data_IF_214792010673
#
_entry.id   IF_214792010673
#
_cell.length_a   1.000
_cell.length_b   1.000
_cell.length_c   1.000
_cell.angle_alpha   90.00
_cell.angle_beta   90.00
_cell.angle_gamma   90.00
#
_symmetry.space_group_name_H-M   'P 1'
#
loop_
_entity.id
_entity.type
_entity.pdbx_description
1 polymer ?
#
# COMPACT_ATOMS: atom_id res chain seq x y z
N UNK A 1 -6.62 -0.10 0.60
CA UNK A 1 -7.44 -0.95 0.28
C UNK A 1 -6.99 -2.57 0.12
N UNK A 2 -7.28 -3.06 0.99
CA UNK A 2 -6.98 -4.56 1.42
C UNK A 2 -7.78 -5.30 0.34
N UNK A 3 -9.41 -5.41 0.12
CA UNK A 3 -10.26 -6.17 -0.54
C UNK A 3 -10.19 -4.88 -1.57
N UNK A 4 -10.21 -5.44 -3.28
CA UNK A 4 -10.68 -5.19 -4.09
C UNK A 4 -12.26 -4.86 -4.58
N UNK A 5 -12.98 -3.38 -4.64
CA UNK A 5 -14.04 -3.07 -4.67
C UNK A 5 -14.02 -3.72 -6.34
N UNK A 6 -15.73 -3.82 -6.62
CA UNK A 6 -16.24 -3.98 -8.14
C UNK A 6 -16.72 -3.28 -8.40
N UNK A 7 -17.07 -1.99 -9.16
CA UNK A 7 -17.95 -1.30 -10.14
C UNK A 7 -18.04 -1.56 -11.18
N UNK A 8 -18.84 -2.49 -11.86
CA UNK A 8 -19.06 -3.09 -12.98
C UNK A 8 -19.96 -1.61 -13.98
N UNK A 9 -20.13 -0.86 -13.92
CA UNK A 9 -20.51 0.83 -14.69
C UNK A 9 -19.64 1.15 -15.66
N UNK A 10 -20.05 0.90 -17.16
CA UNK A 10 -18.84 1.07 -17.85
C UNK A 10 -18.57 2.25 -17.71
N UNK A 11 -17.52 2.82 -18.22
CA UNK A 11 -17.25 4.41 -18.37
C UNK A 11 -16.79 4.44 -19.01
N UNK A 12 -17.82 5.95 -19.32
CA UNK A 12 -17.95 6.51 -20.85
C UNK A 12 -17.34 7.68 -21.40
N UNK A 13 -16.48 8.13 -20.48
CA UNK A 13 -15.66 9.27 -20.44
C UNK A 13 -14.55 9.53 -19.70
N UNK A 14 -14.26 10.61 -19.68
CA UNK A 14 -12.81 11.34 -18.52
C UNK A 14 -13.49 12.07 -17.28
N UNK A 15 -14.94 12.40 -18.07
CA UNK A 15 -15.50 13.47 -16.99
C UNK A 15 -16.48 12.42 -16.03
N UNK A 16 -16.55 11.42 -16.25
CA UNK A 16 -16.80 10.40 -15.06
C UNK A 16 -15.74 10.04 -14.29
N UNK A 17 -14.55 9.71 -14.22
CA UNK A 17 -13.44 9.81 -13.71
C UNK A 17 -13.13 11.51 -13.19
N UNK A 18 -13.33 12.08 -13.51
CA UNK A 18 -13.41 13.20 -12.55
C UNK A 18 -14.57 13.66 -11.65
N UNK A 19 -15.82 13.07 -11.63
CA UNK A 19 -16.46 13.14 -11.36
C UNK A 19 -16.66 12.42 -9.95
N UNK A 20 -15.68 10.47 -10.09
CA UNK A 20 -15.63 10.07 -9.15
C UNK A 20 -14.78 10.68 -8.33
N UNK A 21 -13.81 10.96 -8.77
CA UNK A 21 -12.82 11.73 -7.41
C UNK A 21 -13.34 12.93 -6.76
N UNK A 22 -14.03 13.92 -7.62
CA UNK A 22 -15.21 14.43 -6.97
C UNK A 22 -16.31 14.38 -6.11
N UNK A 23 -16.77 13.17 -6.07
CA UNK A 23 -17.14 12.41 -4.81
C UNK A 23 -16.74 11.96 -3.68
N UNK A 24 -15.56 12.05 -3.69
CA UNK A 24 -14.62 11.99 -2.51
C UNK A 24 -14.60 13.64 -1.49
N UNK A 25 -15.59 14.63 -1.91
CA UNK A 25 -15.70 15.60 -1.55
C UNK A 25 -16.58 15.21 -0.40
N UNK A 26 -16.33 16.19 1.10
CA UNK A 26 -16.99 15.92 2.55
C UNK A 26 -16.86 16.77 2.90
N UNK A 27 -18.22 17.70 3.81
CA UNK A 27 -18.15 18.92 4.34
C UNK A 27 -17.29 18.01 5.98
N UNK A 28 -16.57 19.57 6.69
CA UNK A 28 -15.69 19.12 7.47
C UNK A 28 -16.27 18.54 8.53
N UNK A 29 -17.67 18.05 9.31
CA UNK A 29 -17.89 17.87 10.04
C UNK A 29 -17.94 16.11 9.88
N UNK A 30 -17.42 15.76 8.65
CA UNK A 30 -17.19 14.29 8.35
C UNK A 30 -15.72 14.01 8.04
N UNK A 31 -15.23 15.03 8.35
CA UNK A 31 -13.60 14.62 7.83
C UNK A 31 -13.27 13.57 8.74
N UNK A 32 -12.42 12.18 8.49
CA UNK A 32 -12.01 11.82 9.69
C UNK A 32 -10.21 11.43 9.20
N UNK A 33 -9.32 10.68 9.97
CA UNK A 33 -8.21 10.46 9.83
C UNK A 33 -8.14 9.17 9.58
N UNK A 34 -7.82 8.30 8.32
CA UNK A 34 -7.17 7.00 8.25
C UNK A 34 -5.83 6.70 8.22
N UNK A 35 -5.14 5.57 9.25
CA UNK A 35 -3.76 5.39 9.41
C UNK A 35 -3.22 3.93 8.87
N UNK A 36 -2.56 3.77 8.21
CA UNK A 36 -1.65 2.25 7.80
C UNK A 36 -0.44 2.21 8.09
N UNK A 37 -0.10 1.03 8.45
CA UNK A 37 1.04 1.34 8.89
C UNK A 37 1.49 -0.32 8.36
N UNK A 38 2.69 -0.70 8.25
CA UNK A 38 3.56 -1.38 7.87
C UNK A 38 4.57 -2.11 9.05
N UNK A 39 4.84 -3.43 8.68
CA UNK A 39 5.71 -4.19 9.58
C UNK A 39 6.41 -5.38 9.33
N UNK A 40 7.61 -5.47 9.55
CA UNK A 40 8.54 -7.12 9.04
C UNK A 40 8.35 -7.78 10.19
N UNK A 41 7.58 -9.18 10.35
CA UNK A 41 7.63 -10.15 11.08
C UNK A 41 8.99 -11.13 10.89
N UNK A 42 9.61 -10.90 11.94
CA UNK A 42 10.66 -12.28 12.19
C UNK A 42 10.89 -13.41 13.34
N UNK A 43 11.38 -14.30 12.96
CA UNK A 43 11.40 -15.03 14.19
C UNK A 43 12.54 -14.68 15.18
N UNK A 44 12.35 -14.76 16.15
CA UNK A 44 13.41 -14.63 17.45
C UNK A 44 14.42 -14.91 17.26
N UNK A 45 14.32 -16.75 17.01
CA UNK A 45 15.58 -17.20 16.74
C UNK A 45 15.75 -17.04 15.57
N UNK A 46 17.39 -16.80 15.36
CA UNK A 46 17.70 -16.21 14.18
C UNK A 46 17.50 -15.58 13.60
N UNK A 47 16.19 -14.52 13.44
CA UNK A 47 16.25 -13.50 12.89
C UNK A 47 15.88 -13.62 11.39
N UNK A 48 15.28 -14.89 11.08
CA UNK A 48 15.11 -15.24 9.70
C UNK A 48 13.41 -14.47 9.56
N UNK A 49 13.43 -14.19 8.09
CA UNK A 49 11.94 -13.37 7.55
C UNK A 49 11.28 -15.01 7.74
N UNK A 50 9.82 -14.39 8.09
CA UNK A 50 8.49 -15.47 8.35
C UNK A 50 7.96 -15.96 6.90
N UNK A 51 7.99 -17.03 6.19
CA UNK A 51 7.30 -17.11 4.92
C UNK A 51 5.68 -17.13 4.83
N UNK A 52 5.11 -17.19 4.05
CA UNK A 52 4.09 -17.49 4.22
C UNK A 52 3.57 -18.90 4.57
N UNK A 53 3.90 -19.89 4.38
CA UNK A 53 3.53 -21.44 4.58
C UNK A 53 3.81 -21.63 5.34
N UNK A 54 3.96 -22.74 6.37
CA UNK A 54 4.40 -23.62 7.19
C UNK A 54 3.52 -23.83 8.64
N UNK A 55 3.66 -24.06 10.01
CA UNK A 55 2.71 -23.93 11.03
C UNK A 55 3.10 -22.78 11.45
N UNK A 56 4.35 -21.92 11.53
CA UNK A 56 4.17 -20.85 11.93
C UNK A 56 4.72 -19.65 11.08
N UNK A 57 3.75 -20.00 10.21
CA UNK A 57 3.90 -18.71 8.78
C UNK A 57 3.07 -17.98 9.15
N UNK A 58 3.01 -16.56 8.14
CA UNK A 58 2.12 -15.82 7.98
C UNK A 58 0.68 -15.95 7.89
N UNK A 59 0.41 -17.23 7.58
CA UNK A 59 -0.89 -17.83 7.42
C UNK A 59 -1.12 -18.16 9.01
N UNK A 60 -0.66 -18.69 9.54
CA UNK A 60 -1.16 -18.96 10.93
C UNK A 60 -0.98 -17.72 11.85
N UNK A 61 -0.64 -16.05 11.40
CA UNK A 61 -0.59 -15.04 11.91
C UNK A 61 -2.12 -14.77 11.77
N UNK A 62 -2.72 -14.53 10.06
CA UNK A 62 -3.78 -14.55 9.56
C UNK A 62 -5.09 -15.04 10.34
N UNK A 63 -4.62 -16.42 9.92
CA UNK A 63 -5.53 -16.95 10.99
C UNK A 63 -5.92 -17.05 12.46
N UNK A 64 -5.21 -16.68 12.85
CA UNK A 64 -4.97 -16.83 14.99
C UNK A 64 -5.84 -15.10 15.05
N UNK A 65 -5.75 -14.22 13.71
CA UNK A 65 -6.51 -12.77 13.89
C UNK A 65 -7.75 -13.18 13.59
N UNK A 66 -7.91 -13.85 12.55
CA UNK A 66 -8.89 -13.81 11.99
C UNK A 66 -10.25 -14.25 13.08
N UNK A 67 -9.52 -15.53 13.61
CA UNK A 67 -10.31 -16.18 15.18
C UNK A 67 -10.15 -15.08 16.27
N UNK A 68 -9.44 -14.04 16.30
CA UNK A 68 -9.36 -13.57 17.02
C UNK A 68 -10.43 -12.14 17.40
N UNK A 69 -10.05 -11.81 16.00
CA UNK A 69 -11.16 -10.50 15.89
C UNK A 69 -12.79 -10.89 15.15
N UNK A 70 -12.90 -11.59 14.05
CA UNK A 70 -14.08 -12.06 14.02
C UNK A 70 -13.87 -11.85 12.26
N UNK A 71 -13.34 -11.18 11.71
CA UNK A 71 -13.49 -10.52 10.59
C UNK A 71 -12.78 -11.33 9.63
N UNK A 72 -13.84 -11.26 8.27
CA UNK A 72 -14.31 -11.80 7.19
C UNK A 72 -12.47 -12.02 6.28
N UNK A 73 -12.20 -13.30 5.96
CA UNK A 73 -10.97 -13.77 4.95
C UNK A 73 -10.74 -12.81 3.87
N UNK A 74 -10.10 -12.11 3.58
CA UNK A 74 -9.81 -12.18 2.14
C UNK A 74 -8.97 -12.75 1.03
N UNK A 75 -9.13 -13.47 0.28
CA UNK A 75 -9.02 -14.74 -0.52
C UNK A 75 -8.20 -14.29 -1.91
N UNK A 76 -7.09 -14.87 -2.12
CA UNK A 76 -6.33 -15.46 -3.76
C UNK A 76 -6.04 -16.44 -3.59
N UNK A 77 -6.45 -17.11 -4.77
CA UNK A 77 -6.37 -18.51 -5.19
C UNK A 77 -6.46 -19.39 -4.66
N UNK A 78 -7.34 -19.36 -3.30
CA UNK A 78 -7.54 -20.15 -2.12
C UNK A 78 -6.65 -20.08 -0.83
N UNK A 79 -5.88 -19.15 -0.92
CA UNK A 79 -5.10 -18.39 0.21
C UNK A 79 -5.82 -17.46 0.77
N UNK A 80 -5.34 -17.46 2.86
CA UNK A 80 -5.99 -15.86 3.06
C UNK A 80 -4.43 -15.16 2.94
N UNK A 81 -4.97 -14.09 2.66
CA UNK A 81 -3.71 -13.03 2.58
C UNK A 81 -4.15 -11.64 2.91
N UNK A 82 -5.08 -11.65 3.80
CA UNK A 82 -5.90 -10.51 4.27
C UNK A 82 -7.32 -10.61 5.13
N UNK A 83 -7.82 -9.86 5.97
CA UNK A 83 -8.82 -9.90 6.50
C UNK A 83 -9.35 -8.41 6.64
N UNK A 84 -10.67 -8.44 6.24
CA UNK A 84 -11.86 -7.57 6.63
C UNK A 84 -12.36 -7.31 7.56
N UNK A 85 -12.83 -6.25 8.43
CA UNK A 85 -13.67 -5.92 9.57
C UNK A 85 -14.74 -5.93 8.75
N UNK A 86 -15.80 -6.45 9.26
CA UNK A 86 -17.05 -6.70 8.85
C UNK A 86 -18.03 -5.72 8.52
N UNK A 87 -17.79 -4.43 9.12
CA UNK A 87 -18.23 -3.32 8.74
C UNK A 87 -17.70 -2.64 7.33
N UNK A 88 -16.21 -2.92 7.48
CA UNK A 88 -15.66 -2.32 5.87
C UNK A 88 -14.54 -1.31 6.09
N UNK A 89 -14.40 -0.73 7.83
CA UNK A 89 -13.87 -0.18 7.98
C UNK A 89 -12.31 -0.27 8.01
N UNK A 90 -12.07 -1.27 8.36
CA UNK A 90 -10.78 -1.64 8.73
C UNK A 90 -10.33 -3.24 7.80
N UNK A 91 -8.88 -3.11 7.65
CA UNK A 91 -8.39 -3.89 6.59
C UNK A 91 -7.01 -4.37 7.58
N UNK A 92 -6.68 -5.73 7.44
CA UNK A 92 -5.22 -6.64 7.49
C UNK A 92 -4.91 -6.81 5.90
N UNK A 93 -3.89 -6.32 5.89
CA UNK A 93 -3.52 -6.91 4.55
C UNK A 93 -1.95 -7.19 4.96
N UNK A 94 -1.17 -8.11 3.23
CA UNK A 94 0.48 -8.43 3.14
C UNK A 94 0.28 -7.70 1.97
N UNK A 95 1.70 -7.45 1.99
CA UNK A 95 3.08 -6.81 1.16
C UNK A 95 4.14 -7.54 0.81
N UNK A 96 4.23 -7.85 -0.74
CA UNK A 96 4.92 -8.36 -1.63
C UNK A 96 6.12 -9.49 -1.12
N UNK A 97 6.63 -8.51 0.69
CA UNK A 97 7.53 -9.50 1.50
C UNK A 97 7.13 -10.26 2.50
N UNK A 98 5.66 -10.21 2.97
CA UNK A 98 5.33 -10.32 3.93
C UNK A 98 5.38 -9.16 5.18
N UNK A 99 5.30 -7.88 4.79
CA UNK A 99 5.37 -6.82 5.49
C UNK A 99 3.74 -7.29 6.06
N UNK A 100 3.38 -6.80 7.46
CA UNK A 100 1.87 -6.89 7.41
C UNK A 100 1.32 -5.71 7.94
N UNK A 101 0.64 -5.19 7.31
CA UNK A 101 -0.32 -4.44 7.13
C UNK A 101 -1.77 -4.05 8.07
N UNK A 102 -1.53 -2.98 8.66
CA UNK A 102 -3.16 -2.75 9.10
C UNK A 102 -3.56 -1.17 8.19
N UNK A 103 -4.95 -1.07 7.74
CA UNK A 103 -5.57 -0.23 7.35
C UNK A 103 -6.46 0.08 8.30
N UNK A 104 -6.15 0.96 9.01
CA UNK A 104 -7.08 1.53 10.08
C UNK A 104 -8.25 2.25 9.79
N UNK A 105 -9.22 2.32 10.69
CA UNK A 105 -10.55 2.71 10.47
C UNK A 105 -10.50 4.16 9.65
N UNK A 106 -11.27 4.93 9.65
CA UNK A 106 -11.54 6.53 10.01
C UNK A 106 -11.74 7.07 11.00
N UNK A 107 -11.37 7.42 11.24
CA UNK A 107 -11.29 8.43 13.13
C UNK A 107 -11.34 9.73 13.09
N UNK A 108 -12.07 10.22 13.89
CA UNK A 108 -12.71 11.73 14.12
C UNK A 108 -11.30 12.30 15.26
N UNK A 109 -10.13 11.71 15.73
CA UNK A 109 -9.59 12.16 16.45
C UNK A 109 -8.25 11.56 16.53
N UNK A 110 -6.63 11.71 16.47
CA UNK A 110 -5.62 11.50 16.64
C UNK A 110 -5.38 10.29 18.09
N UNK A 111 -6.43 10.58 19.27
CA UNK A 111 -6.20 9.74 20.23
C UNK A 111 -6.92 8.44 20.12
N UNK A 112 -7.73 8.03 18.96
CA UNK A 112 -8.49 6.91 18.54
C UNK A 112 -7.84 6.17 17.80
N UNK A 113 -6.91 7.16 16.69
CA UNK A 113 -6.06 6.28 15.96
C UNK A 113 -4.87 5.41 16.78
N UNK A 114 -4.12 6.43 17.59
CA UNK A 114 -3.18 5.72 19.07
C UNK A 114 -4.04 4.22 19.45
N UNK A 115 -4.60 4.41 20.04
CA UNK A 115 -5.70 3.38 20.79
C UNK A 115 -6.17 2.38 19.60
N UNK A 116 -6.38 2.56 18.19
CA UNK A 116 -6.23 1.55 17.53
C UNK A 116 -4.62 0.79 17.27
N UNK A 117 -3.96 1.68 16.75
CA UNK A 117 -2.52 1.12 17.03
C UNK A 117 -2.54 0.41 17.92
N UNK A 118 -2.07 0.42 19.23
CA UNK A 118 -1.82 0.04 20.21
C UNK A 118 -2.56 -1.58 20.57
N UNK A 119 -4.11 -1.26 20.08
CA UNK A 119 -4.78 -2.46 20.35
C UNK A 119 -4.72 -3.38 19.39
N UNK A 120 -4.34 -3.18 17.61
CA UNK A 120 -3.77 -4.07 16.55
C UNK A 120 -2.38 -5.22 17.26
N UNK A 121 -1.26 -3.87 17.53
CA UNK A 121 0.06 -3.97 18.25
C UNK A 121 -0.27 -5.53 18.91
N UNK A 122 -0.93 -5.37 20.40
CA UNK A 122 -1.13 -6.26 21.38
C UNK A 122 -1.75 -7.32 20.86
N UNK A 123 -2.67 -7.42 19.90
CA UNK A 123 -3.65 -8.76 19.47
C UNK A 123 -2.45 -9.55 18.65
N UNK A 124 -1.92 -8.74 17.26
CA UNK A 124 -1.01 -9.07 16.34
C UNK A 124 0.23 -9.66 17.68
N UNK A 125 0.73 -9.25 18.46
CA UNK A 125 2.01 -9.97 19.28
C UNK A 125 0.91 -10.96 20.39
N UNK A 126 -0.03 -11.13 20.59
CA UNK A 126 -0.75 -12.54 21.79
C UNK A 126 -0.69 -13.63 20.74
N UNK A 127 -0.54 -13.14 18.84
CA UNK A 127 -0.89 -14.49 18.48
C UNK A 127 0.10 -15.04 17.86
N UNK A 128 1.11 -13.96 17.94
CA UNK A 128 2.23 -14.42 17.03
C UNK A 128 3.74 -14.87 17.92
N UNK A 129 3.61 -13.91 19.19
CA UNK A 129 4.78 -14.75 20.28
C UNK A 129 4.44 -16.03 20.22
N UNK A 130 3.20 -16.76 20.95
CA UNK A 130 3.52 -18.35 20.76
C UNK A 130 4.01 -19.25 19.26
N UNK A 131 4.13 -18.57 18.54
CA UNK A 131 4.68 -18.75 17.32
C UNK A 131 6.31 -18.55 17.33
N UNK A 132 6.83 -17.84 18.00
CA UNK A 132 8.43 -17.37 18.31
C UNK A 132 8.50 -16.56 17.05
N UNK A 133 6.92 -15.66 16.96
CA UNK A 133 7.58 -14.59 15.72
C UNK A 133 7.58 -12.72 16.70
N UNK A 134 8.20 -12.43 16.15
CA UNK A 134 8.20 -10.87 16.43
C UNK A 134 8.36 -9.51 15.40
N UNK A 135 7.97 -8.74 15.68
CA UNK A 135 7.09 -7.36 14.69
C UNK A 135 8.54 -6.41 14.48
N UNK A 136 9.05 -5.71 13.64
CA UNK A 136 10.00 -4.93 13.65
C UNK A 136 9.23 -3.82 12.55
N UNK A 137 9.53 -2.45 13.32
CA UNK A 137 8.84 -0.61 12.43
C UNK A 137 10.10 -0.54 11.83
N UNK A 138 10.66 -0.62 11.07
CA UNK A 138 11.56 0.09 10.34
C UNK A 138 11.32 0.58 8.57
N UNK A 139 11.89 1.55 7.90
CA UNK A 139 11.73 1.65 6.80
C UNK A 139 11.89 0.80 6.12
N UNK A 140 12.75 -0.03 6.17
CA UNK A 140 13.36 -0.86 5.40
C UNK A 140 13.94 -1.91 6.10
N UNK A 141 14.01 -3.25 6.10
CA UNK A 141 14.82 -4.32 5.76
C UNK A 141 16.19 -4.28 6.16
N UNK A 142 16.64 -4.57 7.84
CA UNK A 142 18.00 -4.03 7.93
C UNK A 142 19.00 -5.37 7.34
N UNK A 143 18.53 -6.90 7.21
CA UNK A 143 19.48 -7.91 7.71
C UNK A 143 18.98 -8.54 6.37
N UNK A 144 17.92 -8.69 5.51
CA UNK A 144 17.72 -9.95 4.77
C UNK A 144 18.14 -9.38 3.01
N UNK A 145 18.74 -9.95 2.50
CA UNK A 145 18.73 -9.58 1.02
C UNK A 145 17.33 -9.91 0.62
N UNK A 146 17.30 -9.18 -0.83
CA UNK A 146 15.85 -9.69 -1.80
C UNK A 146 15.90 -11.07 -1.76
N UNK A 147 16.90 -11.61 -1.88
CA UNK A 147 16.90 -13.09 -2.00
C UNK A 147 16.12 -14.01 -1.47
N UNK A 148 16.69 -13.53 0.30
CA UNK A 148 15.97 -14.32 1.21
C UNK A 148 14.69 -14.13 1.55
N UNK A 149 14.07 -12.81 1.02
CA UNK A 149 13.16 -12.29 1.40
C UNK A 149 12.14 -13.27 1.05
N UNK A 150 10.48 -13.53 2.20
CA UNK A 150 9.83 -14.25 1.08
C UNK A 150 8.79 -13.93 0.07
N UNK A 151 8.19 -14.64 -0.67
CA UNK A 151 7.37 -14.16 -1.36
C UNK A 151 5.54 -14.40 -1.54
N UNK A 152 4.93 -13.22 -0.97
CA UNK A 152 3.40 -13.34 -0.73
C UNK A 152 2.93 -13.53 -1.76
N UNK A 153 1.65 -14.98 -1.72
CA UNK A 153 1.20 -15.65 -2.94
C UNK A 153 -0.06 -15.17 -3.46
N UNK A 154 -0.28 -13.25 -3.66
CA UNK A 154 -0.68 -12.75 -3.99
C UNK A 154 -0.53 -12.58 -5.63
N UNK A 155 -1.55 -13.11 -6.35
CA UNK A 155 -1.70 -12.87 -8.18
C UNK A 155 -1.13 -11.44 -8.38
N UNK A 156 -1.79 -10.55 -7.89
CA UNK A 156 -1.40 -9.43 -8.30
C UNK A 156 0.15 -8.85 -8.14
N UNK A 157 0.64 -9.47 -7.03
CA UNK A 157 2.27 -8.85 -7.02
C UNK A 157 2.86 -9.84 -7.94
N UNK A 158 2.85 -10.94 -9.40
CA UNK A 158 3.61 -11.80 -10.13
C UNK A 158 3.57 -10.68 -11.04
N UNK A 159 2.40 -9.88 -11.40
CA UNK A 159 2.51 -9.16 -12.57
C UNK A 159 3.71 -7.85 -12.04
N UNK A 160 3.54 -7.75 -10.97
CA UNK A 160 4.43 -6.07 -10.71
C UNK A 160 6.06 -6.37 -10.49
N UNK A 161 5.95 -7.81 -10.16
CA UNK A 161 7.53 -8.13 -10.46
C UNK A 161 8.43 -8.77 -11.33
N UNK A 162 7.62 -9.08 -12.11
CA UNK A 162 7.76 -8.73 -13.40
C UNK A 162 8.22 -7.48 -14.45
N UNK A 163 7.11 -6.56 -13.71
CA UNK A 163 7.22 -5.37 -14.35
C UNK A 163 7.99 -4.07 -13.64
N UNK A 164 8.90 -4.11 -12.99
CA UNK A 164 9.57 -3.63 -11.67
C UNK A 164 10.92 -2.78 -12.43
N UNK A 165 11.31 -4.28 -12.81
CA UNK A 165 12.74 -3.82 -13.38
C UNK A 165 13.02 -3.33 -14.49
N UNK A 166 11.96 -3.19 -15.67
CA UNK A 166 11.82 -2.13 -16.51
C UNK A 166 11.78 -0.99 -16.72
N UNK A 167 11.41 -0.78 -15.47
CA UNK A 167 10.83 0.78 -15.28
C UNK A 167 12.28 1.47 -14.34
N UNK A 168 12.61 1.02 -13.31
CA UNK A 168 13.73 1.25 -12.15
C UNK A 168 14.50 0.14 -11.89
N UNK A 169 15.42 0.29 -10.80
CA UNK A 169 16.50 -0.38 -10.32
C UNK A 169 16.06 -0.75 -8.99
N UNK A 170 15.21 -0.26 -8.50
CA UNK A 170 14.55 -0.12 -6.85
C UNK A 170 13.33 -0.71 -6.62
N UNK A 171 12.61 -1.13 -7.75
CA UNK A 171 11.41 -1.30 -7.39
C UNK A 171 10.85 -2.40 -6.92
N UNK A 172 11.76 -3.63 -7.39
CA UNK A 172 12.07 -4.83 -6.04
C UNK A 172 12.20 -4.63 -5.19
N UNK A 173 12.81 -3.56 -4.11
CA UNK A 173 13.19 -3.50 -3.04
C UNK A 173 12.21 -2.92 -2.52
N UNK A 174 11.71 -1.62 -3.40
CA UNK A 174 10.40 -1.22 -2.80
C UNK A 174 9.32 -2.17 -1.95
N UNK A 175 9.09 -2.67 -3.21
CA UNK A 175 7.96 -4.29 -2.83
C UNK A 175 8.43 -5.23 -1.61
N UNK A 176 9.69 -5.41 -1.66
CA UNK A 176 10.15 -6.56 -0.99
C UNK A 176 10.17 -6.23 0.47
N UNK A 177 11.44 -4.98 0.35
CA UNK A 177 12.08 -4.66 1.61
C UNK A 177 11.82 -3.42 1.96
N UNK A 178 10.45 -2.65 2.06
CA UNK A 178 10.16 -1.55 2.75
C UNK A 178 8.88 -1.73 3.80
N UNK A 179 8.90 -0.42 4.13
CA UNK A 179 7.87 -0.74 5.08
C UNK A 179 7.46 0.90 5.34
N UNK A 180 5.96 1.12 5.59
CA UNK A 180 5.34 2.55 5.28
C UNK A 180 4.91 2.83 7.00
N UNK A 181 4.34 4.18 7.48
CA UNK A 181 3.41 4.34 7.81
C UNK A 181 2.67 5.49 6.78
N UNK A 182 1.51 5.61 6.94
CA UNK A 182 0.58 6.85 6.28
C UNK A 182 -0.38 7.04 6.64
N UNK A 183 -0.81 8.48 6.66
CA UNK A 183 -2.37 9.24 6.60
C UNK A 183 -3.32 9.26 5.81
N UNK A 184 -4.61 9.07 5.52
CA UNK A 184 -5.29 9.31 4.56
C UNK A 184 -6.43 10.28 5.29
N UNK A 185 -6.19 11.42 4.44
CA UNK A 185 -7.37 12.47 5.11
C UNK A 185 -8.31 13.15 3.85
N UNK A 186 -9.06 13.89 4.10
CA UNK A 186 -10.46 14.12 3.76
C UNK A 186 -10.31 15.81 3.38
N UNK A 187 -11.11 15.87 1.94
CA UNK A 187 -10.99 17.22 1.53
C UNK A 187 -12.71 17.54 1.29
N UNK A 188 -12.83 18.86 1.47
CA UNK A 188 -14.49 19.79 1.44
C UNK A 188 -14.45 19.69 -0.25
N UNK A 189 -13.90 20.15 -1.27
CA UNK A 189 -13.95 20.50 -2.34
C UNK A 189 -12.57 20.72 -2.92
N UNK A 190 -12.54 20.93 -4.62
CA UNK A 190 -11.66 20.71 -5.56
C UNK A 190 -10.53 21.99 -5.06
N UNK A 191 -10.70 23.02 -4.17
CA UNK A 191 -9.96 24.02 -4.18
C UNK A 191 -9.45 23.47 -2.44
N UNK A 192 -9.93 22.76 -1.56
CA UNK A 192 -9.00 22.05 -0.29
C UNK A 192 -8.57 21.15 -1.03
N UNK A 193 -8.98 20.25 -1.49
CA UNK A 193 -7.80 19.01 -2.50
C UNK A 193 -6.85 19.72 -2.85
N UNK A 194 -6.90 20.85 -3.75
CA UNK A 194 -5.11 21.43 -4.33
C UNK A 194 -4.21 21.58 -3.27
N UNK A 195 -5.19 22.60 -2.41
CA UNK A 195 -3.99 23.06 -1.38
C UNK A 195 -3.41 22.27 -0.67
N UNK A 196 -4.83 21.07 -0.18
CA UNK A 196 -4.15 20.29 0.71
C UNK A 196 -2.63 19.10 0.07
N UNK A 197 -2.79 18.82 -1.38
CA UNK A 197 -2.34 18.03 -2.23
C UNK A 197 -0.97 18.84 -2.40
N UNK A 198 -0.60 20.41 -2.54
CA UNK A 198 0.60 21.38 -2.61
C UNK A 198 0.99 21.29 -1.04
N UNK A 199 0.09 21.51 -0.44
CA UNK A 199 1.31 21.72 0.98
C UNK A 199 1.64 20.47 1.47
N UNK A 200 0.68 19.24 0.87
CA UNK A 200 1.67 17.98 1.51
C UNK A 200 2.58 17.37 0.64
N UNK A 201 2.56 17.64 -0.79
CA UNK A 201 3.49 17.46 -1.91
C UNK A 201 5.20 18.47 -1.20
N UNK A 202 4.99 19.86 -1.17
CA UNK A 202 5.73 20.46 -0.41
C UNK A 202 6.58 20.29 0.94
N UNK A 203 6.07 19.51 2.00
CA UNK A 203 5.84 19.11 2.94
C UNK A 203 6.27 17.76 3.03
N UNK A 204 6.48 16.87 2.41
CA UNK A 204 6.63 15.51 2.10
C UNK A 204 8.47 15.19 2.05
N UNK A 205 9.38 15.70 1.45
CA UNK A 205 10.56 15.75 2.06
C UNK A 205 11.24 16.09 3.87
N UNK A 206 10.33 17.03 3.77
CA UNK A 206 10.28 17.47 5.37
C UNK A 206 9.89 16.31 6.38
N UNK A 207 8.51 15.53 6.05
CA UNK A 207 8.44 14.50 6.86
C UNK A 207 8.95 13.13 6.63
N UNK A 208 9.75 13.09 5.53
CA UNK A 208 11.18 12.23 5.31
C UNK A 208 11.75 12.27 6.46
N UNK A 209 12.36 13.31 6.04
CA UNK A 209 13.25 13.59 7.12
C UNK A 209 13.15 13.27 8.46
N UNK A 210 11.76 13.92 9.37
CA UNK A 210 11.73 13.42 10.12
C UNK A 210 11.44 12.06 11.00
N UNK A 211 10.78 11.45 9.67
CA UNK A 211 10.83 9.84 9.98
C UNK A 211 11.68 8.88 9.44
N UNK A 212 13.01 9.07 8.99
CA UNK A 212 14.01 8.57 8.50
C UNK A 212 14.42 7.70 9.54
N UNK A 213 14.24 6.13 9.23
CA UNK A 213 14.49 5.34 9.81
C UNK A 213 14.49 3.93 9.12
N UNK A 214 15.84 4.27 7.97
CA UNK A 214 16.34 2.85 7.24
C UNK A 214 17.74 2.86 7.21
N UNK A 215 18.52 2.64 8.18
CA UNK A 215 19.89 2.86 7.89
C UNK A 215 20.46 2.05 7.77
N UNK A 216 19.81 0.59 7.60
CA UNK A 216 20.67 -0.24 7.37
C UNK A 216 20.16 -1.58 5.94
N UNK A 217 21.41 -1.50 5.59
CA UNK A 217 20.59 -2.65 4.33
C UNK A 217 22.12 -4.08 4.75
N UNK A 218 21.60 -5.22 4.44
CA UNK A 218 22.05 -6.46 4.56
C UNK A 218 23.21 -6.48 5.59
N UNK A 219 22.61 -6.08 6.80
CA UNK A 219 23.27 -6.80 8.57
C UNK A 219 24.26 -5.10 8.46
N UNK A 220 24.33 -4.09 7.60
CA UNK A 220 25.65 -3.31 7.27
C UNK A 220 24.86 -1.93 6.92
N UNK A 221 25.17 -0.86 7.59
CA UNK A 221 25.28 0.76 7.64
C UNK A 221 25.09 0.85 5.87
N UNK A 222 23.94 1.42 4.99
CA UNK A 222 23.98 1.71 3.88
C UNK A 222 24.20 3.39 3.64
N UNK A 223 24.82 4.26 4.17
CA UNK A 223 24.92 4.95 4.17
C UNK A 223 23.86 6.52 4.11
N UNK A 224 22.80 5.31 4.05
CA UNK A 224 21.44 7.08 4.03
C UNK A 224 20.52 6.83 5.81
N UNK A 225 20.00 8.15 5.56
CA UNK A 225 19.07 8.02 6.79
C UNK A 225 17.98 7.13 6.59
N UNK A 226 17.22 7.70 5.42
CA UNK A 226 15.84 6.86 4.77
C UNK A 226 16.44 6.09 3.35
N UNK A 227 16.61 4.77 3.35
CA UNK A 227 17.52 4.01 2.50
C UNK A 227 15.86 4.07 1.88
N UNK A 228 14.83 3.64 2.30
CA UNK A 228 13.46 3.52 1.95
C UNK A 228 13.20 4.91 1.09
N UNK A 229 13.42 6.36 1.29
CA UNK A 229 13.19 7.44 0.67
C UNK A 229 13.67 7.46 -0.41
N UNK A 230 15.06 7.30 -0.52
CA UNK A 230 16.15 6.56 -1.98
C UNK A 230 15.36 5.63 -2.76
N UNK A 231 14.90 4.73 -1.95
CA UNK A 231 14.66 3.53 -3.29
C UNK A 231 13.32 4.21 -3.70
N UNK A 232 12.33 5.58 -3.61
CA UNK A 232 11.16 5.52 -4.26
C UNK A 232 11.44 6.15 -5.37
N UNK A 233 12.54 7.11 -5.30
CA UNK A 233 13.10 7.36 -6.09
C UNK A 233 13.62 7.07 -8.10
N UNK A 234 13.87 5.63 -7.71
CA UNK A 234 13.92 4.66 -8.74
C UNK A 234 13.28 3.87 -8.64
N UNK A 235 11.99 3.51 -8.31
CA UNK A 235 11.25 2.61 -8.36
C UNK A 235 10.36 2.15 -9.70
N UNK A 236 9.06 3.56 -9.99
CA UNK A 236 8.70 3.95 -11.56
C UNK A 236 8.75 4.97 -11.61
N UNK A 237 9.51 5.88 -12.53
CA UNK A 237 9.62 7.33 -12.74
C UNK A 237 8.23 7.81 -12.96
N UNK A 238 7.09 7.07 -13.65
CA UNK A 238 6.06 6.95 -14.30
C UNK A 238 5.33 7.35 -13.05
N UNK A 239 5.50 6.92 -11.82
CA UNK A 239 4.32 6.94 -11.11
C UNK A 239 4.32 7.33 -9.65
N UNK A 240 6.03 7.51 -9.58
CA UNK A 240 6.38 8.12 -8.17
C UNK A 240 7.25 9.58 -8.39
N UNK A 241 7.45 10.36 -7.15
CA UNK A 241 8.22 11.72 -7.48
C UNK A 241 7.40 12.30 -7.13
N UNK A 242 8.01 13.97 -7.50
CA UNK A 242 7.13 15.14 -6.86
C UNK A 242 6.28 15.33 -8.45
N UNK A 243 5.02 15.27 -8.26
CA UNK A 243 4.06 15.47 -9.17
C UNK A 243 3.92 17.04 -9.40
N UNK A 244 4.74 17.45 -10.39
CA UNK A 244 5.27 18.98 -10.13
C UNK A 244 3.66 19.40 -11.02
N UNK A 245 2.68 19.03 -11.80
CA UNK A 245 1.71 19.48 -12.40
C UNK A 245 0.75 20.21 -11.26
N UNK A 246 1.24 19.20 -10.38
CA UNK A 246 0.26 20.01 -8.73
C UNK A 246 0.49 20.87 -8.29
N UNK A 247 1.60 21.63 -8.42
CA UNK A 247 1.64 22.95 -7.96
C UNK A 247 1.30 23.88 -8.85
N UNK A 248 0.64 23.81 -10.08
CA UNK A 248 0.09 24.72 -10.41
C UNK A 248 -1.19 25.61 -9.79
N UNK A 249 -1.67 26.38 -9.55
CA UNK A 249 -2.45 27.22 -9.34
C UNK A 249 -3.59 27.02 -9.34
N UNK A 250 -3.81 26.55 -10.82
CA UNK A 250 -4.89 25.87 -11.52
C UNK A 250 -5.01 24.41 -11.66
N UNK A 251 -4.28 23.50 -10.69
CA UNK A 251 -4.64 22.28 -10.47
C UNK A 251 -5.90 21.95 -9.79
N UNK A 252 -6.68 21.34 -10.87
CA UNK A 252 -7.83 19.99 -10.70
C UNK A 252 -7.56 18.70 -10.71
N UNK A 253 -9.68 18.51 -10.23
CA UNK A 253 -9.12 16.60 -10.36
C UNK A 253 -9.00 16.32 -12.05
N UNK A 254 -9.31 17.61 -12.67
CA UNK A 254 -9.11 16.98 -14.30
C UNK A 254 -7.90 16.57 -14.42
N UNK A 255 -7.15 17.64 -14.36
CA UNK A 255 -5.22 17.52 -14.33
C UNK A 255 -4.81 16.01 -13.75
N UNK A 256 -5.10 15.48 -12.46
CA UNK A 256 -4.54 14.96 -11.84
C UNK A 256 -5.39 13.45 -12.85
N UNK A 257 -6.54 13.33 -13.48
CA UNK A 257 -7.16 12.42 -14.13
C UNK A 257 -6.14 12.53 -15.54
N UNK A 258 -5.89 13.24 -16.30
CA UNK A 258 -5.22 13.22 -17.30
C UNK A 258 -3.72 12.38 -16.83
N UNK A 259 -3.24 12.73 -15.77
CA UNK A 259 -2.34 12.32 -15.39
C UNK A 259 -1.85 10.98 -15.21
N UNK A 260 -3.14 10.01 -14.32
CA UNK A 260 -3.34 8.78 -14.18
C UNK A 260 -3.62 8.23 -15.47
N UNK A 261 -4.37 8.86 -16.09
CA UNK A 261 -4.91 8.13 -17.40
C UNK A 261 -4.00 7.82 -18.61
N UNK A 262 -2.60 8.59 -18.20
CA UNK A 262 -1.50 7.98 -18.93
C UNK A 262 -0.17 7.46 -18.12
N UNK A 263 -0.25 7.22 -16.86
CA UNK A 263 0.39 5.99 -16.26
C UNK A 263 0.05 4.35 -16.72
N UNK A 264 1.46 4.04 -17.03
CA UNK A 264 0.66 2.78 -17.38
C UNK A 264 0.31 1.87 -16.60
N UNK A 265 -0.80 0.79 -16.80
CA UNK A 265 -1.85 -0.18 -15.90
C UNK A 265 -0.55 -1.08 -15.12
N UNK A 266 -1.24 -1.67 -14.64
CA UNK A 266 -0.30 -3.44 -13.85
C UNK A 266 -1.77 -4.33 -15.18
N UNK A 267 -2.82 -4.43 -14.20
CA UNK A 267 -3.71 -5.40 -14.38
C UNK A 267 -5.10 -4.83 -14.51
N UNK A 268 -5.48 -5.84 -15.01
CA UNK A 268 -7.37 -5.28 -15.01
C UNK A 268 -7.27 -6.74 -14.12
N UNK A 269 -8.96 -6.46 -13.56
CA UNK A 269 -9.73 -7.82 -12.74
C UNK A 269 -10.84 -8.26 -13.25
N UNK A 270 -10.53 -9.68 -13.83
CA UNK A 270 -11.78 -10.21 -14.84
C UNK A 270 -12.03 -11.64 -14.65
N UNK A 271 -13.25 -11.87 -14.42
CA UNK A 271 -13.85 -13.59 -13.61
C UNK A 271 -12.64 -13.48 -12.77
N UNK A 272 -12.46 -12.34 -11.51
CA UNK A 272 -11.86 -13.00 -10.26
C UNK A 272 -10.06 -13.72 -10.60
N UNK A 273 -9.56 -13.50 -11.55
CA UNK A 273 -8.58 -13.29 -12.25
C UNK A 273 -7.74 -11.53 -12.48
N UNK A 274 -6.30 -11.73 -12.28
CA UNK A 274 -5.42 -10.70 -12.64
C UNK A 274 -5.36 -10.39 -13.71
N UNK A 275 -5.05 -9.77 -15.09
CA UNK A 275 -4.83 -10.13 -16.43
C UNK A 275 -3.62 -8.87 -16.38
N UNK A 276 -2.75 -9.52 -16.85
CA UNK A 276 -1.47 -8.86 -17.24
C UNK A 276 -1.69 -7.22 -18.55
N UNK A 277 -2.05 -6.48 -17.59
CA UNK A 277 -1.80 -4.61 -18.57
C UNK A 277 -0.99 -4.04 -18.43
N UNK A 278 0.63 -4.25 -18.52
CA UNK A 278 2.16 -3.83 -18.40
C UNK A 278 2.06 -2.65 -19.57
N UNK A 279 1.66 -3.34 -20.62
CA UNK A 279 1.26 -2.62 -22.13
C UNK A 279 1.05 -1.60 -22.42
N UNK A 280 -0.05 -0.87 -21.16
CA UNK A 280 -1.19 -0.27 -21.76
C UNK A 280 -1.45 0.48 -20.90
N UNK A 281 -1.64 1.96 -21.43
CA UNK A 281 -1.74 3.19 -20.58
C UNK A 281 -3.42 2.60 -19.88
N UNK A 282 -4.29 3.30 -19.62
CA UNK A 282 -5.91 3.43 -19.08
C UNK A 282 -6.25 3.93 -20.16
N UNK A 283 -5.85 5.27 -20.77
CA UNK A 283 -6.05 6.23 -21.87
C UNK A 283 -6.75 4.53 -23.14
N UNK A 284 -5.64 4.48 -23.55
CA UNK A 284 -5.34 2.98 -24.31
C UNK A 284 -6.54 1.80 -24.22
N UNK A 285 -6.35 1.83 -22.97
CA UNK A 285 -7.56 0.35 -22.54
C UNK A 285 -8.86 0.79 -23.05
N UNK A 286 -9.31 1.87 -22.65
CA UNK A 286 -10.53 3.08 -22.82
C UNK A 286 -10.43 3.18 -24.20
N UNK A 287 -9.73 3.54 -24.69
CA UNK A 287 -9.33 3.60 -26.62
C UNK A 287 -10.11 1.96 -27.12
N UNK A 288 -9.61 0.59 -26.56
CA UNK A 288 -9.72 -0.48 -26.89
C UNK A 288 -8.60 -1.58 -27.29
N UNK A 289 -7.31 -0.58 -26.85
CA UNK A 289 -6.33 -1.33 -27.06
C UNK A 289 -5.83 -3.00 -27.02
N UNK A 290 -6.71 -3.16 -25.99
CA UNK A 290 -6.35 -4.41 -25.03
C UNK A 290 -7.85 -5.67 -25.60
N UNK A 291 -8.70 -5.23 -26.71
CA UNK A 291 -9.65 -5.87 -27.12
C UNK A 291 -9.23 -6.81 -27.37
N UNK A 292 -8.33 -7.46 -28.22
CA UNK A 292 -7.87 -8.80 -28.60
C UNK A 292 -6.77 -9.51 -27.65
N UNK A 293 -7.10 -8.75 -26.71
CA UNK A 293 -5.86 -10.03 -25.31
C UNK A 293 -6.91 -10.88 -24.79
#
# INVERSE_FOLDING_TARGET
MARDTTDTQPIEGTDELVGYLAAGNKPRDKWRIGTEHEKFPFYVDGHAPVPYGGERGIRAILEGMQQKLGWDPIMDAGRIIGLVEPTGQGAISLEPGGQFELSGAPLESIHQTCREGNAHLAQVREIAEPLGIRFLGLGGSPKWSLADTPKMPKSRYEIMTRYMPKVGTKGLDMMYRTCTIQVNLDFESETDMRRKMQVSLKLQPLSTALFANSPFTESRPNGLQSWRGDIWRDTDNQRSGMLEFCFSPDFGFADYVEWALDVPMYFVIRDGQYHDMTRYTFRQFMAGAARNE
#
